data_IF_234544592987
#
_entry.id   IF_234544592987
#
_cell.length_a   1.000
_cell.length_b   1.000
_cell.length_c   1.000
_cell.angle_alpha   90.00
_cell.angle_beta   90.00
_cell.angle_gamma   90.00
#
_symmetry.space_group_name_H-M   'P 1'
#
loop_
_entity.id
_entity.type
_entity.pdbx_description
1 polymer ?
#
# COMPACT_ATOMS: atom_id res chain seq x y z
N UNK A 1 -25.83 5.05 27.72
CA UNK A 1 -25.58 4.37 26.49
C UNK A 1 -25.12 5.89 25.62
N UNK A 2 -23.53 5.30 25.24
CA UNK A 2 -22.96 5.75 24.56
C UNK A 2 -23.09 5.93 23.41
N UNK A 3 -23.39 6.97 22.72
CA UNK A 3 -23.90 7.41 21.54
C UNK A 3 -22.46 6.67 21.03
N UNK A 4 -22.27 6.12 19.83
CA UNK A 4 -21.19 5.91 18.89
C UNK A 4 -21.15 7.08 17.90
N UNK A 5 -20.30 8.13 18.22
CA UNK A 5 -20.37 9.56 17.35
C UNK A 5 -19.22 8.83 15.94
N UNK A 6 -20.21 8.58 14.94
CA UNK A 6 -19.04 8.90 14.08
C UNK A 6 -18.33 9.80 13.90
N UNK A 7 -17.15 9.96 14.10
CA UNK A 7 -15.73 10.83 14.28
C UNK A 7 -16.34 11.51 12.31
N UNK A 8 -16.39 12.72 12.17
CA UNK A 8 -16.60 13.17 10.61
C UNK A 8 -14.94 13.37 10.51
N UNK A 9 -15.06 12.27 9.35
CA UNK A 9 -13.20 12.54 8.79
C UNK A 9 -13.55 13.38 7.44
N UNK A 10 -12.78 14.08 7.81
CA UNK A 10 -12.44 15.49 6.00
C UNK A 10 -10.88 15.52 5.99
N UNK A 11 -11.29 15.27 5.06
CA UNK A 11 -9.78 15.76 4.10
C UNK A 11 -9.69 16.56 2.97
N UNK A 12 -8.83 17.38 2.77
CA UNK A 12 -8.75 18.29 1.69
C UNK A 12 -7.34 17.66 0.24
N UNK A 13 -7.94 17.74 -0.59
CA UNK A 13 -7.27 17.39 -1.60
C UNK A 13 -6.27 18.17 -1.98
N UNK A 14 -4.79 17.38 -2.09
CA UNK A 14 -3.90 18.43 -2.21
C UNK A 14 -3.20 18.13 -3.83
N UNK A 15 -3.73 16.50 -3.84
CA UNK A 15 -3.29 16.46 -5.77
C UNK A 15 -3.69 15.06 -5.52
N UNK A 16 -4.05 14.81 -6.90
CA UNK A 16 -4.61 13.55 -7.23
C UNK A 16 -3.87 12.53 -7.99
N UNK A 17 -3.57 11.18 -7.54
CA UNK A 17 -2.88 10.42 -8.41
C UNK A 17 -3.28 9.31 -9.25
N UNK A 18 -4.24 9.20 -9.07
CA UNK A 18 -4.83 8.50 -9.96
C UNK A 18 -6.59 8.27 -9.69
N UNK A 19 -7.58 7.55 -10.41
CA UNK A 19 -8.94 7.85 -10.18
C UNK A 19 -8.83 6.92 -8.39
N UNK A 20 -8.26 6.11 -8.00
CA UNK A 20 -8.17 5.47 -6.78
C UNK A 20 -7.46 5.96 -5.84
N UNK A 21 -6.48 7.03 -6.20
CA UNK A 21 -5.91 7.40 -4.77
C UNK A 21 -5.61 9.22 -4.84
N UNK A 22 -5.39 9.82 -3.99
CA UNK A 22 -5.23 11.28 -3.54
C UNK A 22 -4.29 11.07 -2.58
N UNK A 23 -3.12 12.35 -2.76
CA UNK A 23 -2.45 12.91 -1.46
C UNK A 23 -3.59 14.04 -0.78
N UNK A 24 -3.94 14.06 0.58
CA UNK A 24 -4.82 15.05 1.08
C UNK A 24 -3.87 15.35 2.30
N UNK A 25 -5.01 16.07 3.09
CA UNK A 25 -4.36 16.50 4.16
C UNK A 25 -5.83 16.38 5.10
N UNK A 26 -5.17 15.79 6.45
CA UNK A 26 -6.82 15.71 7.27
C UNK A 26 -6.41 16.99 8.46
N UNK A 27 -8.05 16.79 8.93
CA UNK A 27 -8.12 18.02 10.29
C UNK A 27 -6.90 18.50 10.73
N UNK A 28 -5.87 17.64 11.13
CA UNK A 28 -4.92 18.49 11.68
C UNK A 28 -3.84 18.74 10.68
N UNK A 29 -4.22 19.34 9.55
CA UNK A 29 -3.46 19.40 8.86
C UNK A 29 -1.90 18.14 8.69
N UNK A 30 -2.17 17.00 8.85
CA UNK A 30 -1.30 15.97 8.06
C UNK A 30 -1.36 15.67 6.74
N UNK A 31 -0.33 15.13 6.71
CA UNK A 31 -0.35 14.69 5.07
C UNK A 31 -0.62 13.27 5.03
N UNK A 32 -1.61 12.68 4.10
CA UNK A 32 -1.90 11.07 4.19
C UNK A 32 -1.98 10.64 2.54
N UNK A 33 -1.96 9.87 2.42
CA UNK A 33 -2.89 9.23 1.13
C UNK A 33 -4.46 7.95 1.41
N UNK A 34 -4.91 8.60 0.55
CA UNK A 34 -6.49 7.89 0.76
C UNK A 34 -6.64 6.60 -0.79
N UNK A 35 -6.47 5.62 -0.42
CA UNK A 35 -6.34 5.11 -1.26
C UNK A 35 -7.94 3.74 -1.22
N UNK A 36 -8.19 3.29 -2.93
CA UNK A 36 -9.48 2.84 -3.01
C UNK A 36 -10.06 3.28 -3.77
N UNK A 37 -11.00 2.44 -4.62
CA UNK A 37 -12.32 2.70 -6.01
C UNK A 37 -12.59 4.02 -5.79
N UNK A 38 -12.28 4.99 -6.60
CA UNK A 38 -13.20 5.77 -7.33
C UNK A 38 -12.79 6.96 -6.74
N UNK A 39 -12.04 6.98 -5.25
CA UNK A 39 -11.69 8.07 -4.29
C UNK A 39 -11.13 9.49 -5.03
N UNK A 40 -10.30 9.12 -6.10
CA UNK A 40 -9.39 10.20 -7.11
C UNK A 40 -10.50 10.59 -8.28
N UNK A 41 -11.72 9.90 -8.64
CA UNK A 41 -12.43 10.09 -9.80
C UNK A 41 -12.83 11.71 -9.78
N UNK A 42 -12.49 12.19 -10.70
CA UNK A 42 -12.65 13.60 -10.69
C UNK A 42 -12.50 14.47 -9.54
N UNK A 43 -11.31 14.54 -9.15
CA UNK A 43 -10.97 15.05 -8.03
C UNK A 43 -9.76 15.99 -8.42
N UNK A 44 -9.38 17.32 -7.62
CA UNK A 44 -8.83 18.30 -8.18
C UNK A 44 -8.16 18.73 -6.61
N UNK A 45 -7.01 19.34 -6.63
CA UNK A 45 -6.20 19.89 -5.93
C UNK A 45 -7.05 21.00 -4.91
N UNK A 46 -7.52 20.92 -3.52
CA UNK A 46 -8.53 22.30 -3.32
C UNK A 46 -9.75 21.62 -2.79
N UNK A 47 -10.49 20.17 -3.65
CA UNK A 47 -11.48 19.55 -2.87
C UNK A 47 -11.39 19.02 -1.51
N UNK A 48 -12.44 18.66 -1.46
CA UNK A 48 -13.41 18.67 0.15
C UNK A 48 -13.38 16.79 0.26
N UNK A 49 -13.22 16.18 0.70
CA UNK A 49 -13.70 15.01 1.14
C UNK A 49 -14.40 14.53 2.33
N UNK A 50 -15.37 14.49 2.45
CA UNK A 50 -15.68 14.15 3.92
C UNK A 50 -16.54 12.91 4.10
N UNK A 51 -16.00 11.69 5.04
CA UNK A 51 -16.32 10.48 5.19
C UNK A 51 -16.26 9.88 3.84
N UNK A 52 -15.49 9.40 3.65
CA UNK A 52 -14.73 8.31 2.31
C UNK A 52 -15.45 7.29 2.37
N UNK A 53 -15.49 6.51 3.76
CA UNK A 53 -16.02 5.03 3.41
C UNK A 53 -15.00 4.24 3.86
N UNK A 54 -15.36 3.04 4.17
CA UNK A 54 -15.33 1.79 4.78
C UNK A 54 -14.53 1.22 3.69
N UNK A 55 -14.17 1.68 2.05
CA UNK A 55 -13.32 0.74 0.91
C UNK A 55 -12.10 2.26 0.94
N UNK A 56 -12.05 2.79 1.46
CA UNK A 56 -11.34 3.41 1.59
C UNK A 56 -10.10 3.65 2.58
N UNK A 57 -8.87 3.71 2.57
CA UNK A 57 -7.85 3.25 3.55
C UNK A 57 -6.91 4.46 3.47
N UNK A 58 -6.82 4.88 4.43
CA UNK A 58 -5.94 6.73 4.60
C UNK A 58 -5.00 5.95 5.36
N UNK A 59 -3.26 6.08 4.79
CA UNK A 59 -1.95 5.87 5.06
C UNK A 59 -1.10 7.43 5.69
N UNK A 60 -1.04 7.50 6.86
CA UNK A 60 -0.41 8.66 7.30
C UNK A 60 0.78 8.63 6.84
N UNK A 61 1.33 10.08 6.17
CA UNK A 61 2.78 10.03 5.43
C UNK A 61 3.66 10.92 6.25
N UNK A 62 5.11 11.23 6.13
CA UNK A 62 5.62 12.35 6.96
C UNK A 62 5.25 12.99 6.08
N UNK A 63 5.60 14.32 7.52
CA UNK A 63 5.84 15.81 7.36
C UNK A 63 6.39 16.09 5.75
N UNK A 64 5.57 17.03 4.48
CA UNK A 64 6.06 17.09 3.59
C UNK A 64 6.79 16.33 2.35
N UNK A 65 5.66 14.98 2.48
CA UNK A 65 6.39 13.67 1.96
C UNK A 65 5.05 13.70 0.72
N UNK A 66 4.35 14.46 1.02
CA UNK A 66 2.67 14.04 -0.17
C UNK A 66 3.44 14.55 -1.40
N UNK A 67 3.83 15.72 -1.97
CA UNK A 67 4.84 16.16 -3.10
C UNK A 67 5.64 15.20 -3.81
N UNK A 68 6.42 14.55 -2.78
CA UNK A 68 7.37 13.80 -3.22
C UNK A 68 6.48 12.06 -3.78
N UNK A 69 5.24 11.84 -3.62
CA UNK A 69 4.63 11.01 -3.84
C UNK A 69 3.90 11.41 -4.81
N UNK A 70 3.50 12.48 -5.19
CA UNK A 70 2.64 12.79 -6.25
C UNK A 70 3.54 12.97 -7.55
N UNK A 71 4.67 12.96 -7.27
CA UNK A 71 5.81 13.29 -8.40
C UNK A 71 6.35 12.30 -8.70
N UNK A 72 6.59 11.22 -7.84
CA UNK A 72 8.01 10.29 -8.24
C UNK A 72 7.45 8.75 -7.87
N UNK A 73 6.22 8.53 -7.73
CA UNK A 73 5.57 6.98 -7.49
C UNK A 73 4.72 6.74 -8.34
N UNK A 74 4.43 5.94 -8.74
CA UNK A 74 3.59 5.21 -10.24
C UNK A 74 2.37 5.04 -9.52
N UNK A 75 1.36 5.23 -9.10
CA UNK A 75 -0.10 4.99 -7.90
C UNK A 75 -0.25 3.35 -8.31
N UNK A 76 0.42 2.92 -9.43
CA UNK A 76 -0.45 0.81 -9.24
C UNK A 76 0.49 0.46 -8.42
N UNK A 77 1.73 0.96 -7.91
CA UNK A 77 2.01 -0.02 -6.81
C UNK A 77 1.69 0.34 -5.69
N UNK A 78 0.96 1.95 -5.55
CA UNK A 78 0.87 1.85 -4.28
C UNK A 78 -0.52 0.77 -4.07
N UNK A 79 -1.81 1.05 -5.07
CA UNK A 79 -2.85 -0.13 -4.87
C UNK A 79 -2.53 -1.62 -5.25
N UNK A 80 -0.91 -2.22 -5.40
CA UNK A 80 -0.86 -2.95 -4.98
C UNK A 80 -0.76 -3.25 -3.92
N UNK A 81 0.09 -2.73 -3.64
CA UNK A 81 0.89 -2.46 -2.27
C UNK A 81 -0.53 -2.41 -1.17
N UNK A 82 -1.70 -1.59 -1.45
CA UNK A 82 -2.89 -1.84 -0.07
C UNK A 82 -3.26 -2.91 -0.43
N UNK A 83 -3.59 -3.40 -2.05
CA UNK A 83 -4.52 -4.64 -1.72
C UNK A 83 -3.74 -6.21 -1.07
N UNK A 84 -2.24 -6.07 -0.84
CA UNK A 84 -1.39 -7.16 -0.09
C UNK A 84 -1.66 -6.40 1.17
N UNK A 85 -1.80 -5.06 1.93
CA UNK A 85 -2.09 -4.95 2.77
C UNK A 85 -3.02 -5.31 3.66
N UNK A 86 -4.25 -4.96 2.34
CA UNK A 86 -5.87 -5.56 2.93
C UNK A 86 -5.82 -7.04 3.10
N UNK A 87 -4.68 -7.95 2.62
CA UNK A 87 -5.15 -9.44 3.02
C UNK A 87 -4.24 -10.02 4.29
N UNK A 88 -3.01 -8.98 4.70
CA UNK A 88 -2.38 -8.94 5.94
C UNK A 88 -3.00 -8.64 7.37
N UNK A 89 -4.15 -7.33 7.00
CA UNK A 89 -4.77 -7.17 8.33
C UNK A 89 -5.75 -7.99 8.04
N UNK A 90 -6.18 -8.57 7.22
CA UNK A 90 -7.35 -9.89 7.38
C UNK A 90 -6.94 -10.90 8.22
N UNK A 91 -5.43 -11.39 7.95
CA UNK A 91 -4.92 -12.38 8.52
C UNK A 91 -4.37 -12.05 10.03
N UNK A 92 -3.95 -11.10 10.17
CA UNK A 92 -3.33 -10.44 11.89
C UNK A 92 -3.67 -9.06 12.29
N UNK A 93 -4.85 -8.31 12.08
CA UNK A 93 -5.22 -7.57 12.67
C UNK A 93 -4.66 -6.27 11.83
N UNK A 94 -4.45 -5.19 12.92
CA UNK A 94 -4.10 -4.17 12.20
C UNK A 94 -2.49 -4.32 12.16
N UNK A 95 -1.97 -3.76 11.31
CA UNK A 95 -0.34 -3.49 11.10
C UNK A 95 -0.14 -2.06 10.90
N UNK A 96 1.28 -2.19 11.27
CA UNK A 96 2.05 -0.51 11.17
C UNK A 96 1.97 0.21 9.87
N UNK A 97 1.13 1.16 9.19
CA UNK A 97 0.85 1.50 7.78
C UNK A 97 1.71 2.00 7.36
N UNK A 98 2.71 2.51 7.81
CA UNK A 98 4.22 3.12 7.33
C UNK A 98 4.61 1.79 6.26
N UNK A 99 4.49 0.70 6.56
CA UNK A 99 4.88 -0.36 5.13
C UNK A 99 4.20 0.08 3.92
N UNK A 100 3.44 0.51 3.69
CA UNK A 100 3.06 1.37 2.08
C UNK A 100 4.16 1.19 1.42
N UNK A 101 4.86 2.67 1.65
CA UNK A 101 5.78 3.26 0.53
C UNK A 101 7.14 2.13 0.78
N UNK A 102 7.46 1.61 1.55
CA UNK A 102 8.72 0.92 1.04
C UNK A 102 8.23 -0.70 0.89
N UNK A 103 6.86 -1.19 0.70
CA UNK A 103 6.05 -2.20 0.20
C UNK A 103 6.28 -1.54 -1.67
N UNK A 104 5.43 -0.44 -1.77
CA UNK A 104 5.31 0.03 -3.01
C UNK A 104 6.52 0.10 -4.05
N UNK A 105 7.62 0.56 -3.12
CA UNK A 105 9.27 0.84 -4.17
C UNK A 105 9.34 -0.61 -4.34
N UNK A 106 9.36 -1.68 -3.14
CA UNK A 106 10.28 -2.78 -3.29
C UNK A 106 9.72 -3.52 -4.72
N UNK A 107 8.10 -3.89 -4.41
CA UNK A 107 7.27 -4.28 -6.12
C UNK A 107 7.88 -3.50 -7.37
N UNK A 108 8.03 -1.99 -6.93
CA UNK A 108 8.34 -1.42 -8.43
C UNK A 108 9.70 -2.01 -8.55
N UNK A 109 10.51 -1.75 -7.98
CA UNK A 109 12.15 -2.37 -8.40
C UNK A 109 11.71 -3.93 -8.84
N UNK A 110 11.21 -4.69 -8.16
CA UNK A 110 11.17 -6.22 -8.74
C UNK A 110 10.48 -5.70 -9.87
N UNK A 111 9.03 -5.27 -10.43
CA UNK A 111 9.05 -5.42 -11.71
C UNK A 111 9.75 -4.67 -12.73
N UNK A 112 10.89 -3.85 -12.67
CA UNK A 112 11.72 -3.34 -13.28
C UNK A 112 13.14 -4.30 -13.50
N UNK A 113 13.23 -5.34 -12.57
CA UNK A 113 14.14 -6.16 -12.87
C UNK A 113 13.89 -7.39 -13.53
N UNK A 114 12.31 -7.76 -13.25
CA UNK A 114 12.02 -8.45 -14.27
C UNK A 114 12.11 -7.94 -15.58
N UNK A 115 11.73 -6.82 -15.87
CA UNK A 115 11.43 -5.84 -17.56
C UNK A 115 13.01 -5.99 -18.32
N UNK A 116 13.91 -5.96 -17.34
CA UNK A 116 15.29 -5.86 -17.99
C UNK A 116 16.04 -7.79 -17.48
N UNK A 117 15.39 -8.58 -17.49
CA UNK A 117 15.74 -9.70 -16.92
C UNK A 117 17.00 -10.21 -15.57
N UNK A 118 16.93 -9.37 -15.39
CA UNK A 118 17.76 -9.58 -13.83
C UNK A 118 16.80 -10.22 -13.02
N UNK A 119 17.74 -11.60 -12.25
CA UNK A 119 16.97 -12.35 -11.37
C UNK A 119 17.68 -11.72 -10.01
N UNK A 120 16.86 -11.33 -8.64
CA UNK A 120 17.58 -11.16 -7.58
C UNK A 120 17.13 -12.42 -6.70
N UNK A 121 18.56 -12.78 -6.00
CA UNK A 121 18.42 -13.86 -5.09
C UNK A 121 18.22 -13.64 -4.24
N UNK A 122 17.64 -14.51 -2.93
CA UNK A 122 17.58 -13.80 -1.94
C UNK A 122 17.69 -15.15 -1.17
N UNK A 123 18.46 -15.47 -0.50
CA UNK A 123 19.54 -16.52 0.23
C UNK A 123 18.86 -17.12 1.41
N UNK A 124 17.87 -15.95 1.79
CA UNK A 124 16.87 -16.52 3.17
C UNK A 124 15.74 -17.23 2.87
N UNK A 125 15.29 -17.47 2.00
CA UNK A 125 13.55 -17.87 1.32
C UNK A 125 13.63 -18.69 1.87
N UNK A 126 13.95 -19.64 1.96
CA UNK A 126 13.36 -21.23 2.69
C UNK A 126 13.70 -21.17 4.42
N UNK A 127 14.43 -20.12 4.47
CA UNK A 127 14.21 -19.92 6.34
C UNK A 127 13.39 -18.92 6.91
N UNK A 128 12.59 -18.48 5.89
CA UNK A 128 11.63 -17.68 5.93
C UNK A 128 10.15 -18.06 5.41
N UNK A 129 10.59 -19.41 4.59
CA UNK A 129 8.84 -19.91 4.97
C UNK A 129 8.82 -20.86 6.07
N UNK A 130 10.28 -21.30 6.91
CA UNK A 130 10.14 -21.76 7.91
C UNK A 130 9.52 -20.77 9.15
N UNK A 131 9.94 -20.03 9.73
CA UNK A 131 9.89 -19.11 10.75
C UNK A 131 9.42 -18.19 10.47
N UNK A 132 8.56 -17.88 9.04
CA UNK A 132 7.21 -16.74 9.16
C UNK A 132 6.75 -17.23 8.05
N UNK A 133 6.08 -18.50 8.22
CA UNK A 133 5.03 -19.46 7.69
C UNK A 133 3.73 -18.47 7.29
N UNK A 134 3.23 -17.83 8.03
CA UNK A 134 1.84 -17.09 7.62
C UNK A 134 2.13 -16.00 7.09
N UNK A 135 3.32 -15.36 7.52
CA UNK A 135 3.40 -13.97 6.60
C UNK A 135 3.93 -14.38 4.90
N UNK A 136 4.51 -15.56 4.97
CA UNK A 136 4.84 -16.03 3.68
C UNK A 136 3.67 -16.44 2.89
N UNK A 137 2.44 -16.62 2.99
CA UNK A 137 1.33 -17.19 3.17
C UNK A 137 0.62 -15.90 2.53
N UNK A 138 0.07 -15.14 3.05
CA UNK A 138 0.06 -13.99 2.54
C UNK A 138 0.80 -13.17 1.39
N UNK A 139 2.12 -13.30 1.86
CA UNK A 139 3.21 -12.82 0.73
C UNK A 139 2.48 -13.30 -0.44
N UNK A 140 2.41 -14.66 -0.80
CA UNK A 140 2.27 -14.95 -1.73
C UNK A 140 1.20 -14.26 -2.69
N UNK A 141 0.15 -13.79 -2.39
CA UNK A 141 -1.05 -13.23 -2.87
C UNK A 141 -0.87 -12.33 -3.30
N UNK A 142 0.38 -11.54 -3.58
CA UNK A 142 1.02 -10.50 -4.26
C UNK A 142 1.35 -10.89 -5.70
N UNK A 143 1.94 -12.52 -5.61
CA UNK A 143 1.56 -13.04 -7.23
C UNK A 143 0.80 -13.25 -7.92
N UNK A 144 -0.75 -13.41 -6.91
CA UNK A 144 -1.73 -13.57 -7.82
C UNK A 144 -1.98 -11.72 -8.62
N UNK A 145 -1.98 -10.98 -7.25
CA UNK A 145 -2.07 -9.57 -7.66
C UNK A 145 -1.39 -8.87 -9.05
N UNK A 146 -0.07 -9.12 -8.61
CA UNK A 146 0.86 -8.82 -9.06
C UNK A 146 0.72 -9.29 -10.86
N UNK A 147 0.22 -10.57 -11.23
CA UNK A 147 0.13 -11.13 -12.14
C UNK A 147 -1.17 -10.66 -13.09
N UNK A 148 -2.23 -10.29 -11.94
CA UNK A 148 -3.54 -10.10 -12.43
C UNK A 148 -3.11 -8.25 -13.49
N UNK A 149 -3.23 -7.67 -12.41
CA UNK A 149 -2.35 -6.43 -12.45
C UNK A 149 -2.04 -5.72 -13.71
N UNK A 150 -0.58 -6.49 -13.59
CA UNK A 150 0.62 -5.82 -14.27
C UNK A 150 1.06 -7.42 -15.48
N UNK A 151 1.06 -8.33 -15.43
CA UNK A 151 0.89 -9.58 -16.00
C UNK A 151 2.25 -10.25 -15.97
N UNK A 152 3.12 -10.24 -15.26
CA UNK A 152 4.45 -10.46 -14.54
C UNK A 152 4.15 -11.45 -13.75
N UNK A 153 5.01 -12.67 -13.53
CA UNK A 153 5.46 -13.60 -12.45
C UNK A 153 6.36 -12.90 -11.30
N UNK A 154 6.27 -12.85 -10.73
CA UNK A 154 7.19 -12.81 -9.25
C UNK A 154 7.86 -14.02 -8.51
N UNK A 155 9.27 -14.04 -8.20
CA UNK A 155 9.57 -15.61 -8.05
C UNK A 155 9.43 -15.37 -6.23
N UNK A 156 9.88 -16.60 -5.85
CA UNK A 156 9.81 -17.12 -4.82
C UNK A 156 10.43 -16.21 -3.68
N UNK A 157 11.84 -15.76 -4.09
CA UNK A 157 12.85 -14.95 -3.28
C UNK A 157 12.12 -13.49 -3.46
N UNK A 158 11.34 -13.28 -4.50
CA UNK A 158 10.60 -11.94 -4.10
C UNK A 158 9.99 -11.34 -3.00
N UNK A 159 8.96 -12.92 -3.04
CA UNK A 159 7.83 -13.16 -2.05
C UNK A 159 8.81 -13.63 -0.65
N UNK A 160 9.62 -13.90 -0.68
CA UNK A 160 10.66 -13.61 0.71
C UNK A 160 10.92 -12.21 1.21
N UNK A 161 11.32 -11.29 0.30
CA UNK A 161 11.03 -9.65 0.53
C UNK A 161 10.11 -9.28 1.00
N UNK A 162 8.65 -9.72 0.46
CA UNK A 162 7.52 -9.07 0.78
C UNK A 162 7.02 -10.13 2.12
N UNK A 163 7.49 -10.73 2.46
CA UNK A 163 7.35 -11.43 3.83
C UNK A 163 7.53 -10.77 4.56
N UNK A 164 9.29 -10.83 4.28
CA UNK A 164 9.87 -9.31 5.74
C UNK A 164 9.24 -8.57 5.81
N UNK A 165 8.75 -7.48 4.80
CA UNK A 165 7.77 -5.80 5.04
C UNK A 165 6.83 -6.56 6.09
N UNK A 166 6.03 -7.89 5.93
CA UNK A 166 4.92 -7.69 6.21
C UNK A 166 5.34 -7.94 7.52
N UNK A 167 6.17 -8.66 8.03
CA UNK A 167 6.93 -9.02 9.57
C UNK A 167 7.05 -7.97 10.11
N UNK A 168 7.95 -7.07 9.70
CA UNK A 168 8.30 -5.90 10.17
C UNK A 168 7.20 -4.96 10.76
N UNK A 169 6.43 -4.92 9.93
CA UNK A 169 4.52 -4.47 10.12
C UNK A 169 3.92 -5.14 11.27
N UNK A 170 4.38 -5.98 11.52
CA UNK A 170 3.58 -6.59 12.82
C UNK A 170 4.03 -6.57 13.73
N UNK A 171 5.08 -5.95 14.28
CA UNK A 171 5.67 -5.84 15.90
C UNK A 171 5.57 -4.44 16.29
#
# INVERSE_FOLDING_TARGET
MKENKVEKQRYEVIGTLNNNGVVAKDELNKEVILLGKGIGFKRKAGDVIENPGKNIKCYSLEKNTGKNVLQGVDPIFLEIANEIIRYAEKEFGDIDTKILLPLADHIAFSIDRIKNDMVISNPLTSDIRLLFADEYEVAKKARKIIKRRLGYEITDDEIGYISLHIHAALS
#
